data_IF_786519866632
#
_entry.id   IF_786519866632
#
_cell.length_a   1.000
_cell.length_b   1.000
_cell.length_c   1.000
_cell.angle_alpha   90.00
_cell.angle_beta   90.00
_cell.angle_gamma   90.00
#
_symmetry.space_group_name_H-M   'P 1'
#
loop_
_entity.id
_entity.type
_entity.pdbx_description
1 polymer ?
#
# COMPACT_ATOMS: atom_id res chain seq x y z
N UNK A 1 26.72 -5.74 5.21
CA UNK A 1 25.26 -5.39 5.47
C UNK A 1 24.69 -4.27 5.33
N UNK A 2 23.92 -3.40 4.04
CA UNK A 2 24.05 -2.00 3.77
C UNK A 2 23.20 -1.61 4.54
N UNK A 3 23.36 -0.06 5.05
CA UNK A 3 22.35 0.91 5.41
C UNK A 3 21.14 0.89 5.04
N UNK A 4 20.85 0.70 3.98
CA UNK A 4 19.09 0.55 3.29
C UNK A 4 18.73 -0.46 3.39
N UNK A 5 19.24 -2.08 3.84
CA UNK A 5 18.71 -3.34 3.93
C UNK A 5 18.28 -3.28 5.41
N UNK A 6 19.03 -2.55 6.55
CA UNK A 6 18.75 -2.65 8.03
C UNK A 6 17.05 -1.23 7.67
N UNK A 7 17.58 -0.05 7.09
CA UNK A 7 15.92 0.33 7.19
C UNK A 7 14.91 0.04 6.86
N UNK A 8 15.09 -0.26 5.62
CA UNK A 8 13.79 -1.78 5.11
C UNK A 8 13.54 -2.20 6.59
N UNK A 9 14.23 -3.63 7.32
CA UNK A 9 14.32 -4.44 8.27
C UNK A 9 12.96 -3.36 9.04
N UNK A 10 13.45 -2.22 9.26
CA UNK A 10 12.99 -1.19 10.70
C UNK A 10 11.84 -1.11 10.07
N UNK A 11 11.70 -0.67 9.16
CA UNK A 11 9.81 0.16 8.03
C UNK A 11 9.52 -1.33 8.18
N UNK A 12 9.85 -2.43 7.53
CA UNK A 12 8.88 -3.19 7.60
C UNK A 12 8.33 -3.86 8.83
N UNK A 13 9.10 -3.88 9.82
CA UNK A 13 8.97 -4.07 11.57
C UNK A 13 7.58 -3.30 12.15
N UNK A 14 8.32 -1.83 11.71
CA UNK A 14 7.06 -0.87 12.25
C UNK A 14 5.72 -0.82 11.40
N UNK A 15 5.69 -1.27 10.52
CA UNK A 15 4.30 -1.68 9.35
C UNK A 15 3.61 -3.00 9.93
N UNK A 16 4.40 -4.03 10.26
CA UNK A 16 3.73 -5.09 11.08
C UNK A 16 3.12 -4.55 12.27
N UNK A 17 3.81 -3.87 12.81
CA UNK A 17 2.86 -3.37 14.28
C UNK A 17 1.81 -2.18 13.85
N UNK A 18 1.86 -1.63 12.42
CA UNK A 18 0.94 -0.63 12.49
C UNK A 18 -0.49 -1.30 11.86
N UNK A 19 -0.20 -2.78 11.31
CA UNK A 19 -1.29 -3.68 10.35
C UNK A 19 -1.73 -4.27 12.01
N UNK A 20 -1.26 -4.54 12.65
CA UNK A 20 -1.43 -5.08 13.68
C UNK A 20 -2.51 -4.45 14.84
N UNK A 21 -2.33 -3.08 15.00
CA UNK A 21 -3.12 -2.11 15.73
C UNK A 21 -4.44 -2.20 14.90
N UNK A 22 -4.43 -1.56 13.50
CA UNK A 22 -5.43 -1.22 13.08
C UNK A 22 -6.45 -2.67 12.99
N UNK A 23 -5.81 -3.47 12.43
CA UNK A 23 -6.42 -4.90 11.95
C UNK A 23 -7.21 -5.14 13.77
N UNK A 24 -7.10 -4.96 14.81
CA UNK A 24 -7.37 -5.13 16.06
C UNK A 24 -8.48 -4.06 16.34
N UNK A 25 -8.30 -2.96 15.72
CA UNK A 25 -9.44 -1.87 15.28
C UNK A 25 -10.30 -2.34 13.89
N UNK A 26 -10.53 -3.36 12.88
CA UNK A 26 -10.74 -3.48 12.39
C UNK A 26 -11.24 -5.13 12.43
N UNK A 27 -11.82 -5.58 13.85
CA UNK A 27 -12.02 -7.03 14.25
C UNK A 27 -13.44 -6.99 14.20
N UNK A 28 -14.08 -8.52 13.84
CA UNK A 28 -15.46 -8.60 13.74
C UNK A 28 -16.16 -8.93 15.18
N UNK A 29 -15.24 -8.70 15.97
CA UNK A 29 -15.92 -8.74 17.57
C UNK A 29 -15.54 -7.18 18.32
N UNK A 30 -15.80 -6.30 17.77
CA UNK A 30 -16.54 -4.81 18.22
C UNK A 30 -15.30 -3.96 18.11
N UNK A 31 -16.14 -3.00 17.63
CA UNK A 31 -15.63 -1.63 16.72
C UNK A 31 -15.23 -0.77 18.23
N UNK A 32 -13.97 -0.82 18.14
CA UNK A 32 -13.62 0.00 19.65
C UNK A 32 -12.91 1.54 18.46
N UNK A 33 -12.39 1.40 17.44
CA UNK A 33 -11.84 2.39 16.61
C UNK A 33 -12.90 2.89 15.51
N UNK A 34 -14.11 2.08 14.94
CA UNK A 34 -15.08 2.31 13.98
C UNK A 34 -15.68 3.72 13.95
N UNK A 35 -15.67 4.42 14.81
CA UNK A 35 -16.71 5.55 15.56
C UNK A 35 -15.80 6.98 14.89
N UNK A 36 -14.43 6.78 14.54
CA UNK A 36 -14.20 8.27 14.40
C UNK A 36 -13.58 8.29 13.20
N UNK A 37 -12.45 7.26 12.26
CA UNK A 37 -11.99 6.66 11.34
C UNK A 37 -12.78 6.70 10.32
N UNK A 38 -12.94 7.32 9.29
CA UNK A 38 -14.13 6.36 8.12
C UNK A 38 -13.43 5.25 7.90
N UNK A 39 -14.14 4.46 7.56
CA UNK A 39 -13.63 3.39 7.01
C UNK A 39 -12.47 3.20 5.75
N UNK A 40 -12.94 3.93 4.81
CA UNK A 40 -11.98 3.83 3.45
C UNK A 40 -10.82 4.63 4.01
N UNK A 41 -10.62 5.12 4.76
CA UNK A 41 -8.67 5.47 5.11
C UNK A 41 -8.40 4.40 5.77
N UNK A 42 -9.13 3.59 7.36
CA UNK A 42 -8.59 2.41 7.55
C UNK A 42 -8.51 1.80 6.84
N UNK A 43 -8.91 0.74 5.50
CA UNK A 43 -8.58 0.14 5.10
C UNK A 43 -7.53 0.47 3.54
N UNK A 44 -7.47 1.83 3.19
CA UNK A 44 -5.99 2.04 2.69
C UNK A 44 -5.20 1.65 3.38
N UNK A 45 -5.23 2.00 4.69
CA UNK A 45 -3.48 1.59 5.48
C UNK A 45 -3.28 0.46 5.17
N UNK A 46 -4.38 -0.63 5.22
CA UNK A 46 -4.15 -1.66 5.67
C UNK A 46 -3.88 -2.06 4.42
N UNK A 47 -4.55 -2.13 3.52
CA UNK A 47 -4.08 -2.83 1.93
C UNK A 47 -2.40 -2.80 1.67
N UNK A 48 -2.31 -0.77 1.45
CA UNK A 48 -1.32 -0.64 0.94
C UNK A 48 -0.10 -1.17 2.01
N UNK A 49 -0.13 -0.99 3.55
CA UNK A 49 0.85 -1.23 4.24
C UNK A 49 1.42 -2.79 4.33
N UNK A 50 -0.21 -3.96 4.07
CA UNK A 50 0.37 -5.22 3.46
C UNK A 50 1.00 -5.24 2.66
N UNK A 51 0.61 -4.70 1.00
CA UNK A 51 1.81 -4.69 0.27
C UNK A 51 2.55 -4.33 0.36
N UNK A 52 3.45 -3.50 0.70
CA UNK A 52 4.81 -2.38 0.95
C UNK A 52 5.30 -3.37 1.69
N UNK A 53 4.49 -4.57 2.58
CA UNK A 53 5.53 -5.54 3.19
C UNK A 53 5.84 -6.64 2.93
N UNK A 54 4.85 -6.77 2.04
CA UNK A 54 4.88 -8.10 1.00
C UNK A 54 6.47 -8.03 0.13
N UNK A 55 6.24 -6.77 -1.09
CA UNK A 55 7.26 -5.96 -1.62
C UNK A 55 8.63 -5.97 -1.11
N UNK A 56 8.67 -5.29 0.23
CA UNK A 56 9.63 -4.77 0.77
C UNK A 56 10.48 -6.05 1.14
N UNK A 57 9.64 -7.45 1.75
CA UNK A 57 10.60 -8.51 2.05
C UNK A 57 11.40 -9.29 0.55
N UNK A 58 10.48 -9.09 -0.80
CA UNK A 58 11.17 -9.39 -1.74
C UNK A 58 12.12 -8.61 -2.23
N UNK A 59 12.24 -7.26 -2.07
CA UNK A 59 13.16 -6.80 -2.35
C UNK A 59 14.17 -6.33 -1.03
N UNK A 60 14.03 -7.58 0.13
CA UNK A 60 15.67 -7.41 0.37
C UNK A 60 16.50 -8.46 0.08
N UNK A 61 15.98 -9.24 -0.70
CA UNK A 61 17.01 -10.50 -1.61
C UNK A 61 17.10 -9.86 -3.06
N UNK A 62 16.81 -8.42 -3.64
CA UNK A 62 17.46 -8.15 -4.47
C UNK A 62 18.32 -7.08 -4.35
N UNK A 63 19.13 -6.43 -5.51
CA UNK A 63 19.85 -5.64 -5.34
C UNK A 63 19.58 -4.17 -5.35
N UNK A 64 20.20 -3.54 -4.71
CA UNK A 64 20.25 -2.40 -3.81
C UNK A 64 19.37 -0.81 -5.00
N UNK A 65 19.52 -1.19 -6.58
CA UNK A 65 19.30 -0.67 -7.53
C UNK A 65 17.57 -0.42 -8.10
N UNK A 66 17.68 -1.87 -7.80
CA UNK A 66 16.19 -2.14 -7.79
C UNK A 66 15.07 -1.60 -6.46
N UNK A 67 15.34 -1.91 -5.43
CA UNK A 67 15.56 -1.52 -4.18
C UNK A 67 14.91 0.04 -4.34
N UNK A 68 16.46 0.94 -4.22
CA UNK A 68 16.77 2.71 -4.66
C UNK A 68 15.12 3.11 -5.44
N UNK A 69 14.72 2.28 -6.73
CA UNK A 69 14.14 2.56 -7.60
C UNK A 69 12.54 2.22 -7.05
N UNK A 70 12.41 1.57 -6.57
CA UNK A 70 11.00 1.33 -5.68
C UNK A 70 10.93 1.87 -4.96
N UNK A 71 11.69 2.92 -4.20
CA UNK A 71 11.33 3.50 -2.62
C UNK A 71 11.47 4.74 -3.16
N UNK A 72 11.65 5.16 -4.66
CA UNK A 72 11.56 6.32 -5.29
C UNK A 72 10.11 6.06 -5.78
N UNK A 73 9.66 5.75 -5.76
CA UNK A 73 8.45 5.19 -6.80
C UNK A 73 7.13 5.48 -5.22
N UNK A 74 7.68 4.79 -4.16
CA UNK A 74 6.38 4.44 -3.23
C UNK A 74 6.65 6.26 -2.82
N UNK A 75 8.12 6.68 -2.67
CA UNK A 75 7.84 7.89 -1.87
C UNK A 75 6.78 8.90 -2.58
N UNK A 76 6.38 8.81 -3.97
CA UNK A 76 5.11 9.88 -4.50
C UNK A 76 4.06 9.08 -4.45
N UNK A 77 4.29 7.65 -4.82
CA UNK A 77 2.66 7.46 -4.85
C UNK A 77 1.69 7.60 -3.95
N UNK A 78 2.44 7.09 -2.27
CA UNK A 78 1.90 6.94 -0.89
C UNK A 78 1.14 8.33 -1.08
N UNK A 79 1.87 9.61 -1.18
CA UNK A 79 1.15 11.02 -0.89
C UNK A 79 0.22 11.52 -2.02
N UNK A 80 0.58 10.69 -3.26
CA UNK A 80 -0.61 10.66 -4.49
C UNK A 80 -2.20 10.31 -4.05
N UNK A 81 -1.97 8.68 -3.42
CA UNK A 81 -3.20 7.59 -3.14
C UNK A 81 -3.86 8.41 -2.31
N UNK A 82 -3.24 8.97 -1.01
CA UNK A 82 -3.84 9.95 0.47
C UNK A 82 -4.92 11.14 -0.48
N UNK A 83 -4.31 11.65 -1.18
CA UNK A 83 -4.83 13.23 -1.74
C UNK A 83 -6.43 12.37 -2.57
N UNK A 84 -6.10 11.37 -3.22
CA UNK A 84 -7.17 10.75 -4.15
C UNK A 84 -8.20 10.25 -3.06
N UNK A 85 -8.13 9.52 -1.91
CA UNK A 85 -8.94 9.41 -0.81
C UNK A 85 -9.56 9.86 -0.40
N UNK A 86 -8.66 11.73 -0.10
CA UNK A 86 -9.32 12.36 0.47
C UNK A 86 -10.30 12.68 0.14
N UNK A 87 -10.03 13.45 -1.42
CA UNK A 87 -11.27 14.22 -2.32
C UNK A 87 -12.29 13.13 -3.01
N UNK A 88 -12.21 11.44 -2.45
CA UNK A 88 -13.08 11.09 -2.78
C UNK A 88 -14.30 10.64 -2.45
N UNK A 89 -15.84 10.93 -2.73
CA UNK A 89 -17.18 10.38 -1.58
C UNK A 89 -16.89 9.57 -0.91
N UNK A 90 -17.76 9.71 0.16
CA UNK A 90 -18.29 8.84 0.84
C UNK A 90 -19.50 7.98 0.64
N UNK A 91 -19.11 6.76 -0.01
CA UNK A 91 -20.22 5.90 -0.57
C UNK A 91 -20.76 4.97 0.65
N UNK A 92 -22.21 4.32 0.10
CA UNK A 92 -22.53 3.51 1.49
C UNK A 92 -22.44 2.06 0.64
N UNK A 93 -20.69 1.75 0.85
CA UNK A 93 -20.31 0.31 0.98
C UNK A 93 -21.07 -0.64 -0.71
N UNK A 94 -21.23 0.18 -2.02
CA UNK A 94 -21.41 -0.80 -3.19
C UNK A 94 -20.24 -0.98 -3.74
N UNK A 95 -20.10 -2.28 -4.30
CA UNK A 95 -18.84 -2.79 -5.19
C UNK A 95 -19.51 -2.42 -6.29
N UNK A 96 -19.35 -1.28 -7.05
CA UNK A 96 -20.20 -0.94 -8.55
C UNK A 96 -19.57 -0.27 -9.05
N UNK A 97 -18.91 0.16 -10.50
CA UNK A 97 -19.22 1.63 -11.06
C UNK A 97 -20.89 1.10 -11.13
N UNK A 98 -21.56 2.01 -10.42
CA UNK A 98 -22.86 2.90 -10.92
C UNK A 98 -22.40 3.71 -12.07
N UNK A 99 -23.12 3.77 -13.19
CA UNK A 99 -22.85 4.03 -14.48
C UNK A 99 -23.47 5.49 -14.26
N UNK A 100 -22.42 6.35 -14.18
CA UNK A 100 -22.24 8.23 -13.84
C UNK A 100 -22.19 8.25 -12.58
N UNK A 101 -21.81 7.71 -11.18
CA UNK A 101 -21.44 7.82 -9.74
C UNK A 101 -19.39 7.96 -10.26
N UNK A 102 -18.97 9.15 -8.94
CA UNK A 102 -17.72 9.21 -8.84
C UNK A 102 -17.31 7.49 -8.08
N UNK A 103 -16.22 7.24 -7.95
CA UNK A 103 -15.89 5.83 -7.34
C UNK A 103 -15.69 6.50 -5.62
N UNK A 104 -16.42 5.62 -4.95
CA UNK A 104 -16.54 5.79 -2.95
C UNK A 104 -14.83 5.48 -2.83
N UNK A 105 -15.09 5.53 -1.78
CA UNK A 105 -13.10 5.80 -0.62
C UNK A 105 -12.79 4.26 -0.87
N UNK A 106 -13.64 3.50 -0.59
CA UNK A 106 -13.17 1.75 -0.64
C UNK A 106 -13.15 1.21 -2.22
N UNK A 107 -13.46 1.78 -3.30
CA UNK A 107 -13.47 1.63 -4.23
C UNK A 107 -12.07 2.08 -4.99
N UNK A 108 -11.87 3.32 -4.31
CA UNK A 108 -10.39 4.05 -5.28
C UNK A 108 -9.29 3.31 -4.28
N UNK A 109 -9.39 3.21 -3.30
CA UNK A 109 -8.36 1.65 -2.33
C UNK A 109 -8.33 1.02 -2.94
N UNK A 110 -9.27 0.17 -3.21
CA UNK A 110 -9.13 -1.57 -3.87
C UNK A 110 -8.33 -1.14 -5.53
N UNK A 111 -8.40 0.16 -6.46
CA UNK A 111 -7.42 0.93 -7.25
C UNK A 111 -6.39 0.99 -7.25
N UNK A 112 -6.56 1.97 -5.85
CA UNK A 112 -4.82 2.76 -5.94
C UNK A 112 -4.18 1.38 -5.28
N UNK A 113 -4.59 0.24 -4.61
CA UNK A 113 -4.18 -0.75 -4.00
C UNK A 113 -3.36 -1.88 -5.12
N UNK A 114 -4.04 -2.08 -5.97
CA UNK A 114 -3.75 -2.60 -7.21
C UNK A 114 -3.25 -1.89 -8.53
N UNK A 115 -2.86 -0.59 -8.53
CA UNK A 115 -1.83 0.29 -9.17
C UNK A 115 -0.98 0.18 -8.35
N UNK A 116 -0.57 0.45 -7.36
CA UNK A 116 0.60 0.06 -6.35
C UNK A 116 1.06 -1.28 -6.46
N UNK A 117 0.69 -2.58 -6.40
CA UNK A 117 0.98 -4.32 -6.96
C UNK A 117 1.47 -4.36 -8.10
N UNK A 118 0.75 -3.84 -9.28
CA UNK A 118 1.12 -3.49 -10.72
C UNK A 118 2.76 -3.27 -10.95
N UNK A 119 2.40 -1.91 -10.64
CA UNK A 119 3.82 -1.07 -10.87
C UNK A 119 4.88 -1.52 -10.19
N UNK A 120 4.60 -2.01 -8.88
CA UNK A 120 5.44 -2.45 -8.17
C UNK A 120 6.19 -3.98 -8.43
N UNK A 121 5.59 -4.80 -9.26
CA UNK A 121 5.75 -6.08 -9.77
C UNK A 121 6.22 -5.42 -11.14
N UNK A 122 6.00 -4.83 -12.06
CA UNK A 122 6.65 -4.08 -13.62
C UNK A 122 8.05 -3.59 -12.67
N UNK A 123 8.51 -2.97 -12.02
CA UNK A 123 9.93 -1.97 -11.29
C UNK A 123 9.96 -3.24 -11.34
N UNK A 124 9.91 -4.27 -10.27
CA UNK A 124 10.63 -5.59 -10.08
C UNK A 124 10.92 -6.21 -11.03
N UNK A 125 10.52 -6.70 -11.83
CA UNK A 125 10.71 -7.41 -13.31
C UNK A 125 11.33 -7.17 -13.87
N UNK A 126 11.25 -5.20 -14.66
CA UNK A 126 12.18 -5.05 -15.57
C UNK A 126 13.26 -4.99 -15.13
N UNK A 127 13.61 -4.33 -13.61
CA UNK A 127 14.59 -3.93 -13.35
C UNK A 127 15.83 -5.70 -13.03
N UNK A 128 14.87 -6.29 -12.65
CA UNK A 128 15.74 -8.23 -12.32
C UNK A 128 16.14 -8.72 -13.63
N UNK A 129 14.99 -8.44 -14.48
CA UNK A 129 15.83 -8.83 -16.50
C UNK A 129 16.88 -7.80 -16.67
N UNK A 130 16.91 -6.67 -16.85
CA UNK A 130 18.27 -5.19 -17.24
C UNK A 130 19.13 -5.98 -16.48
N UNK A 131 19.39 -6.11 -14.87
CA UNK A 131 20.44 -6.64 -14.06
C UNK A 131 21.12 -8.08 -14.10
N UNK A 132 19.98 -8.77 -14.45
CA UNK A 132 20.42 -10.69 -15.18
C UNK A 132 21.39 -10.32 -16.53
N UNK A 133 21.27 -9.51 -17.36
CA UNK A 133 21.92 -9.58 -18.51
C UNK A 133 22.95 -8.44 -18.71
N UNK A 134 23.55 -8.35 -17.50
CA UNK A 134 24.67 -7.50 -17.74
C UNK A 134 25.89 -8.15 -16.93
#
# INVERSE_FOLDING_TARGET
MTKNKKLIGILSGSFLISIITLGFCYSPFGDVCASRTGEGMALLIIFLSAAIFVFSLILLTLGEEILRSWLRFVKYFIPIAFLIIIFSPRGDGGMGPGFGGFPDKETMTYWLTTIFSLVSIILIAVKSWRLGKN
#
